data_IF_032661412663
#
_entry.id   IF_032661412663
#
_cell.length_a   1.000
_cell.length_b   1.000
_cell.length_c   1.000
_cell.angle_alpha   90.00
_cell.angle_beta   90.00
_cell.angle_gamma   90.00
#
_symmetry.space_group_name_H-M   'P 1'
#
loop_
_entity.id
_entity.type
_entity.pdbx_description
1 polymer ?
#
# COMPACT_ATOMS: atom_id res chain seq x y z
N UNK A 1 -20.38 25.12 -28.26
CA UNK A 1 -20.13 24.19 -27.96
C UNK A 1 -18.31 24.25 -27.61
N UNK A 2 -18.23 23.31 -26.81
CA UNK A 2 -18.61 23.20 -25.31
C UNK A 2 -18.34 23.65 -24.18
N UNK A 3 -17.74 24.77 -23.13
CA UNK A 3 -17.30 25.08 -22.20
C UNK A 3 -17.78 23.99 -21.23
N UNK A 4 -16.35 23.25 -20.72
CA UNK A 4 -15.66 22.40 -19.72
C UNK A 4 -14.98 23.28 -18.70
N UNK A 5 -15.54 24.35 -17.78
CA UNK A 5 -14.70 24.47 -16.76
C UNK A 5 -14.28 23.28 -15.85
N UNK A 6 -13.44 23.01 -16.35
CA UNK A 6 -12.08 21.77 -15.30
C UNK A 6 -12.40 22.63 -14.23
N UNK A 7 -12.57 23.00 -12.98
CA UNK A 7 -12.59 22.94 -11.68
C UNK A 7 -11.33 22.58 -10.98
N UNK A 8 -10.25 23.69 -11.28
CA UNK A 8 -8.69 23.62 -11.04
C UNK A 8 -8.28 22.52 -9.96
N UNK A 9 -8.04 21.30 -10.42
CA UNK A 9 -8.05 20.41 -9.53
C UNK A 9 -6.55 20.77 -8.88
N UNK A 10 -6.81 21.28 -7.63
CA UNK A 10 -5.39 21.66 -6.19
C UNK A 10 -4.90 20.56 -6.58
N UNK A 11 -3.51 20.97 -7.34
CA UNK A 11 -2.45 20.20 -7.67
C UNK A 11 -1.92 19.05 -6.09
N UNK A 12 -2.46 17.92 -6.46
CA UNK A 12 -2.39 16.81 -5.08
C UNK A 12 -1.01 17.23 -4.55
N UNK A 13 -0.88 17.77 -3.16
CA UNK A 13 0.60 17.60 -2.37
C UNK A 13 1.39 16.45 -2.29
N UNK A 14 2.43 16.43 -2.84
CA UNK A 14 3.18 15.24 -2.44
C UNK A 14 2.99 14.41 -0.79
N UNK A 15 2.56 13.48 -1.01
CA UNK A 15 2.90 12.90 0.74
C UNK A 15 3.61 12.16 0.71
N UNK A 16 4.48 12.60 1.26
CA UNK A 16 5.47 11.41 1.76
C UNK A 16 4.89 10.71 3.15
N UNK A 17 4.79 9.17 2.65
CA UNK A 17 4.54 7.78 3.55
C UNK A 17 5.68 7.40 3.87
N UNK A 18 5.21 7.08 5.24
CA UNK A 18 6.53 6.91 6.17
C UNK A 18 5.67 5.90 6.74
N UNK A 19 5.99 4.66 6.66
CA UNK A 19 5.71 3.29 7.68
C UNK A 19 6.42 2.94 8.92
N UNK A 20 5.76 3.32 10.15
CA UNK A 20 7.15 2.88 11.14
C UNK A 20 8.12 3.28 11.47
N UNK A 21 8.35 4.62 10.70
CA UNK A 21 10.14 5.12 10.81
C UNK A 21 11.04 4.72 9.12
N UNK A 22 10.07 3.82 8.31
CA UNK A 22 10.60 3.50 6.63
C UNK A 22 10.02 4.34 5.79
N UNK A 23 10.46 4.66 5.13
CA UNK A 23 10.18 5.40 3.30
C UNK A 23 9.51 4.55 2.46
N UNK A 24 8.72 4.81 1.98
CA UNK A 24 7.86 3.73 0.58
C UNK A 24 8.90 3.00 0.03
N UNK A 25 9.90 3.98 -0.65
CA UNK A 25 10.96 3.19 -1.49
C UNK A 25 11.62 1.54 -0.82
N UNK A 26 11.91 2.26 0.35
CA UNK A 26 12.27 0.93 0.87
C UNK A 26 11.63 0.12 1.63
N UNK A 27 10.27 0.43 2.09
CA UNK A 27 9.37 -0.51 2.03
C UNK A 27 9.08 -1.57 0.49
N UNK A 28 9.11 -0.86 -0.56
CA UNK A 28 9.20 -1.75 -1.66
C UNK A 28 10.01 -2.65 -2.15
N UNK A 29 11.72 -2.55 -1.42
CA UNK A 29 12.57 -3.06 -1.90
C UNK A 29 12.72 -4.16 -0.65
N UNK A 30 12.06 -4.10 0.21
CA UNK A 30 12.17 -5.15 1.67
C UNK A 30 11.64 -6.19 1.45
N UNK A 31 12.53 -7.46 1.88
CA UNK A 31 12.03 -8.53 1.88
C UNK A 31 10.62 -9.13 2.90
N UNK A 32 10.39 -10.07 2.22
CA UNK A 32 9.00 -10.65 3.51
C UNK A 32 9.25 -10.45 4.79
N UNK A 33 10.85 -11.39 5.10
CA UNK A 33 10.92 -11.92 7.01
C UNK A 33 10.71 -10.00 6.96
N UNK A 34 11.87 -9.14 7.08
CA UNK A 34 12.19 -7.94 7.65
C UNK A 34 10.84 -7.11 7.98
N UNK A 35 9.89 -7.19 6.89
CA UNK A 35 8.59 -5.99 6.35
C UNK A 35 7.74 -7.20 7.41
N UNK A 36 7.80 -8.86 7.85
CA UNK A 36 7.13 -9.20 8.64
C UNK A 36 7.56 -8.28 9.99
N UNK A 37 8.30 -8.13 10.46
CA UNK A 37 8.87 -7.69 11.99
C UNK A 37 8.38 -6.02 12.10
N UNK A 38 7.85 -5.59 11.41
CA UNK A 38 7.53 -3.81 11.35
C UNK A 38 5.97 -4.10 11.52
N UNK A 39 5.31 -5.01 10.85
CA UNK A 39 3.85 -5.85 10.68
C UNK A 39 3.02 -6.03 12.01
N UNK A 40 1.82 -5.64 12.45
CA UNK A 40 1.15 -6.08 13.70
C UNK A 40 0.51 -7.66 13.52
N UNK A 41 0.73 -7.97 15.04
CA UNK A 41 0.27 -9.61 15.19
C UNK A 41 -0.10 -9.98 14.14
N UNK A 42 -1.46 -9.41 13.73
CA UNK A 42 -2.36 -10.35 12.92
C UNK A 42 -1.92 -10.44 11.50
N UNK A 43 -1.14 -9.41 11.06
CA UNK A 43 -0.30 -9.59 9.51
C UNK A 43 0.32 -10.80 9.60
N UNK A 44 1.58 -10.49 10.29
CA UNK A 44 2.33 -11.46 11.03
C UNK A 44 2.17 -12.97 10.82
N UNK A 45 0.63 -13.15 11.59
CA UNK A 45 0.03 -14.57 11.55
C UNK A 45 -0.61 -15.28 10.74
N UNK A 46 -0.99 -14.18 9.61
CA UNK A 46 -1.80 -13.94 8.36
C UNK A 46 -0.37 -14.95 7.14
N UNK A 47 0.90 -14.15 7.37
CA UNK A 47 2.03 -14.77 6.58
C UNK A 47 2.70 -15.54 7.12
N UNK A 48 2.81 -15.80 8.11
CA UNK A 48 3.48 -16.93 8.86
C UNK A 48 2.20 -18.71 8.18
N UNK A 49 1.03 -18.20 8.40
CA UNK A 49 0.24 -19.44 8.00
C UNK A 49 0.44 -19.76 6.60
N UNK A 50 0.47 -18.70 5.66
CA UNK A 50 0.27 -18.84 4.07
C UNK A 50 -0.95 -17.92 3.70
N UNK A 51 -0.99 -17.01 2.62
CA UNK A 51 -2.13 -15.90 2.54
C UNK A 51 -2.68 -17.50 1.04
N UNK A 52 -3.86 -17.96 1.99
CA UNK A 52 -4.71 -18.16 0.97
C UNK A 52 -5.39 -17.31 -0.19
N UNK A 53 -5.11 -18.00 -0.86
CA UNK A 53 -5.99 -17.77 -2.34
C UNK A 53 -7.33 -17.80 -2.35
N UNK A 54 -7.86 -16.81 -2.13
CA UNK A 54 -9.42 -16.99 -1.84
C UNK A 54 -10.41 -16.10 -3.16
N UNK A 55 -9.22 -15.77 -4.01
CA UNK A 55 -9.72 -15.04 -5.22
C UNK A 55 -9.63 -15.78 -6.71
N UNK A 56 -9.86 -16.96 -6.66
CA UNK A 56 -10.78 -17.78 -7.89
C UNK A 56 -11.74 -16.86 -8.04
N UNK A 57 -12.61 -16.79 -9.46
CA UNK A 57 -12.47 -15.57 -9.82
C UNK A 57 -14.30 -14.63 -9.37
N UNK A 58 -14.37 -13.51 -9.07
CA UNK A 58 -15.62 -12.76 -9.62
C UNK A 58 -15.06 -11.98 -10.64
N UNK A 59 -14.69 -12.24 -11.58
CA UNK A 59 -14.87 -11.53 -12.94
C UNK A 59 -15.60 -12.29 -13.67
#
# INVERSE_FOLDING_TARGET
MTEVEETQKKKRTFRKFTFRGVDLDQLLDMPTEQLMELMHCRARRRFARGIKRSWEPLL
#
